data_IF_503306079274
#
_entry.id   IF_503306079274
#
_cell.length_a   1.000
_cell.length_b   1.000
_cell.length_c   1.000
_cell.angle_alpha   90.00
_cell.angle_beta   90.00
_cell.angle_gamma   90.00
#
_symmetry.space_group_name_H-M   'P 1'
#
loop_
_entity.id
_entity.type
_entity.pdbx_description
1 polymer ?
#
# COMPACT_ATOMS: atom_id res chain seq x y z
N UNK A 1 -9.20 -5.10 6.06
CA UNK A 1 -10.09 -4.19 7.62
C UNK A 1 -8.95 -4.82 8.72
N UNK A 2 -8.06 -6.36 8.49
CA UNK A 2 -7.54 -6.79 9.81
C UNK A 2 -6.30 -6.64 9.22
N UNK A 3 -5.45 -5.84 8.68
CA UNK A 3 -4.34 -5.81 8.49
C UNK A 3 -3.99 -4.10 9.12
N UNK A 4 -4.85 -2.99 8.84
CA UNK A 4 -5.19 -1.84 9.64
C UNK A 4 -5.08 -1.86 10.96
N UNK A 5 -6.04 -3.12 11.25
CA UNK A 5 -6.30 -3.67 13.06
C UNK A 5 -4.92 -3.80 13.64
N UNK A 6 -3.93 -4.80 12.64
CA UNK A 6 -2.50 -5.04 13.31
C UNK A 6 -1.44 -3.91 12.93
N UNK A 7 -1.26 -3.44 12.03
CA UNK A 7 -0.77 -2.30 11.82
C UNK A 7 -0.37 -1.59 13.22
N UNK A 8 0.84 -1.24 14.04
CA UNK A 8 1.15 -0.30 15.25
C UNK A 8 1.15 0.63 15.08
N UNK A 9 1.36 1.43 14.19
CA UNK A 9 0.70 2.75 14.05
C UNK A 9 0.18 3.59 13.03
N UNK A 10 -0.24 4.65 13.04
CA UNK A 10 -1.33 5.52 12.22
C UNK A 10 -0.99 5.35 10.95
N UNK A 11 -2.43 5.32 10.03
CA UNK A 11 -2.26 4.73 8.72
C UNK A 11 -2.92 6.16 8.03
N UNK A 12 -2.30 6.37 7.23
CA UNK A 12 -2.81 7.50 6.18
C UNK A 12 -3.19 7.09 5.00
N UNK A 13 -4.56 7.94 4.25
CA UNK A 13 -4.99 7.29 3.06
C UNK A 13 -5.37 8.45 2.29
N UNK A 14 -4.49 8.31 1.03
CA UNK A 14 -4.39 9.06 0.06
C UNK A 14 -5.44 9.27 -0.89
N UNK A 15 -5.66 8.42 -1.22
CA UNK A 15 -7.16 7.57 -2.23
C UNK A 15 -7.93 6.73 -2.13
N UNK A 16 -8.54 6.08 -2.89
CA UNK A 16 -9.19 5.05 -2.42
C UNK A 16 -8.17 3.72 -2.78
N UNK A 17 -8.14 3.03 -1.86
CA UNK A 17 -9.81 2.47 -1.03
C UNK A 17 -9.80 2.42 0.27
N UNK A 18 -11.09 3.32 1.08
CA UNK A 18 -11.16 3.03 2.14
C UNK A 18 -12.67 2.49 2.30
N UNK A 19 -12.15 1.19 3.51
CA UNK A 19 -13.56 0.94 4.38
C UNK A 19 -13.74 1.84 4.94
N UNK A 20 -14.81 1.47 5.93
CA UNK A 20 -15.08 2.29 6.81
C UNK A 20 -14.51 1.24 8.35
N UNK A 21 -13.82 2.51 8.76
CA UNK A 21 -12.59 1.71 9.95
C UNK A 21 -13.56 1.46 11.13
N UNK A 22 -12.97 -0.22 11.91
CA UNK A 22 -13.12 -0.73 12.84
C UNK A 22 -12.85 0.52 13.94
N UNK A 23 -13.53 0.34 14.69
CA UNK A 23 -13.38 1.33 16.20
C UNK A 23 -11.91 0.75 16.69
N UNK A 24 -11.60 -0.28 16.46
CA UNK A 24 -9.98 -0.40 17.02
C UNK A 24 -8.62 0.18 16.33
N UNK A 25 -9.22 1.05 15.22
CA UNK A 25 -8.00 1.49 14.57
C UNK A 25 -8.88 3.25 14.11
N UNK A 26 -9.80 3.15 14.33
CA UNK A 26 -10.32 4.59 13.46
C UNK A 26 -9.75 6.14 14.30
N UNK A 27 -9.09 5.65 15.12
CA UNK A 27 -8.78 6.71 16.13
C UNK A 27 -7.08 6.87 15.44
N UNK A 28 -6.49 6.56 15.08
CA UNK A 28 -5.16 6.46 14.04
C UNK A 28 -5.12 5.99 12.90
N UNK A 29 -6.60 6.37 11.84
CA UNK A 29 -6.50 6.53 10.62
C UNK A 29 -6.57 7.86 10.37
N UNK A 30 -6.01 8.13 9.07
CA UNK A 30 -5.99 10.05 8.61
C UNK A 30 -6.48 9.88 7.05
N UNK A 31 -6.73 10.86 6.69
CA UNK A 31 -7.19 11.29 5.74
C UNK A 31 -6.73 11.83 4.46
N UNK A 32 -6.29 12.10 3.01
CA UNK A 32 -5.79 13.21 2.60
C UNK A 32 -6.37 13.44 0.97
N UNK A 33 -6.27 14.83 0.41
CA UNK A 33 -6.59 14.77 -1.02
C UNK A 33 -8.23 14.72 -0.91
N UNK A 34 -8.58 14.03 -1.76
CA UNK A 34 -10.07 14.04 -1.95
C UNK A 34 -11.12 12.69 -0.68
N UNK A 35 -10.37 11.86 -0.17
CA UNK A 35 -10.57 10.93 0.73
C UNK A 35 -11.69 11.73 2.08
N UNK A 36 -12.27 11.39 2.31
CA UNK A 36 -13.51 11.65 3.35
C UNK A 36 -14.06 10.50 3.64
N UNK A 37 -13.72 10.40 5.46
CA UNK A 37 -14.24 9.41 6.13
C UNK A 37 -14.84 9.87 7.45
N UNK A 38 -16.24 10.14 7.83
CA UNK A 38 -16.96 10.61 8.86
C UNK A 38 -16.50 10.23 10.30
N UNK A 39 -15.72 11.19 11.42
CA UNK A 39 -15.24 10.63 12.43
C UNK A 39 -14.01 10.18 12.17
N UNK A 40 -13.50 10.40 10.87
CA UNK A 40 -11.69 10.05 10.80
C UNK A 40 -10.81 11.77 10.40
N UNK A 41 -9.91 11.50 10.86
CA UNK A 41 -8.87 12.74 11.03
C UNK A 41 -8.65 13.35 9.58
N UNK A 42 -8.53 14.22 8.73
CA UNK A 42 -8.12 14.48 7.39
C UNK A 42 -6.88 15.58 7.70
N UNK A 43 -5.90 15.61 7.12
CA UNK A 43 -4.61 16.30 6.83
C UNK A 43 -4.96 17.63 6.65
N UNK A 44 -4.58 18.54 7.63
CA UNK A 44 -4.81 20.01 7.55
C UNK A 44 -4.42 20.64 5.75
N UNK A 45 -4.58 21.36 5.14
CA UNK A 45 -4.42 22.80 4.23
C UNK A 45 -3.72 21.44 2.63
N UNK A 46 -3.37 22.28 2.02
CA UNK A 46 -2.95 21.98 0.50
C UNK A 46 -1.01 21.48 0.58
N UNK A 47 -0.45 21.87 1.72
CA UNK A 47 0.75 21.77 2.11
C UNK A 47 1.02 20.16 2.33
N UNK A 48 0.35 19.47 2.40
CA UNK A 48 0.27 18.12 3.06
C UNK A 48 1.69 18.12 4.38
N UNK A 49 0.90 18.67 5.75
CA UNK A 49 1.69 18.59 6.80
C UNK A 49 1.38 17.63 8.04
N UNK A 50 2.53 16.75 7.66
CA UNK A 50 2.55 15.59 8.28
C UNK A 50 2.90 15.07 9.72
N UNK A 51 3.34 16.94 10.64
CA UNK A 51 3.57 16.99 11.63
C UNK A 51 2.59 16.03 12.54
N UNK A 52 1.12 16.34 12.88
CA UNK A 52 0.47 15.92 13.97
C UNK A 52 0.15 13.74 13.70
N UNK A 53 0.46 13.26 12.53
CA UNK A 53 0.64 12.09 11.96
C UNK A 53 2.23 11.56 12.62
N UNK A 54 3.13 12.37 12.89
CA UNK A 54 4.73 11.78 13.21
C UNK A 54 4.35 11.91 14.50
N UNK A 55 3.95 12.91 15.36
CA UNK A 55 3.11 13.39 16.74
C UNK A 55 2.81 12.30 17.15
N UNK A 56 1.88 12.05 16.78
CA UNK A 56 1.01 10.75 16.82
C UNK A 56 1.87 9.44 17.12
N UNK A 57 2.45 9.09 16.43
CA UNK A 57 3.50 7.54 15.99
C UNK A 57 4.34 8.05 17.11
N UNK A 58 4.75 9.48 17.51
CA UNK A 58 5.89 9.44 18.73
C UNK A 58 5.45 9.20 20.23
N UNK A 59 4.62 9.31 19.91
CA UNK A 59 3.46 9.51 21.61
C UNK A 59 3.49 7.98 22.20
N UNK A 60 3.63 7.72 23.63
CA UNK A 60 4.49 6.70 24.21
C UNK A 60 2.93 6.12 24.32
N UNK A 61 1.44 6.54 24.63
CA UNK A 61 0.71 5.82 24.94
C UNK A 61 0.08 4.72 23.90
N UNK A 62 -0.21 5.25 22.77
CA UNK A 62 -0.89 4.92 21.45
C UNK A 62 0.49 5.12 19.98
N UNK A 63 1.61 5.17 20.06
CA UNK A 63 2.72 5.69 19.30
C UNK A 63 3.73 3.93 18.72
N UNK A 64 3.66 4.13 17.94
CA UNK A 64 4.42 3.06 17.12
C UNK A 64 5.41 1.83 17.36
N UNK A 65 4.73 1.55 18.57
CA UNK A 65 5.63 0.45 19.15
C UNK A 65 6.03 -0.97 18.16
N UNK A 66 6.31 -0.61 16.77
CA UNK A 66 6.56 -1.18 15.83
C UNK A 66 5.62 -2.88 16.00
N UNK A 67 5.97 -3.51 14.60
CA UNK A 67 5.62 -4.81 14.79
C UNK A 67 6.21 -6.02 15.91
N UNK A 68 5.31 -6.93 16.26
CA UNK A 68 5.81 -7.65 17.65
C UNK A 68 6.66 -8.40 17.15
N UNK A 69 6.60 -9.01 15.61
CA UNK A 69 7.52 -10.12 14.98
C UNK A 69 7.89 -9.38 13.40
N UNK A 70 8.31 -10.03 13.03
CA UNK A 70 8.98 -9.98 11.70
C UNK A 70 7.81 -11.12 10.55
N UNK A 71 7.83 -11.48 9.70
CA UNK A 71 7.75 -12.75 8.81
C UNK A 71 8.54 -13.71 8.34
N UNK A 72 8.41 -14.82 8.74
CA UNK A 72 9.87 -15.68 8.35
C UNK A 72 9.41 -16.92 7.92
N UNK A 73 9.89 -17.38 6.99
CA UNK A 73 11.05 -16.24 6.56
C UNK A 73 10.58 -15.49 5.44
N UNK A 74 11.32 -14.42 5.65
CA UNK A 74 11.26 -12.94 4.49
C UNK A 74 10.80 -13.60 3.34
N UNK A 75 9.53 -12.88 2.65
CA UNK A 75 9.14 -12.97 1.20
C UNK A 75 9.61 -11.95 0.84
N UNK A 76 10.42 -11.77 -0.82
CA UNK A 76 10.30 -10.98 -1.19
C UNK A 76 9.79 -11.00 -2.82
N UNK A 77 9.57 -9.88 -3.17
CA UNK A 77 8.55 -10.16 -4.46
C UNK A 77 9.51 -8.77 -5.38
N UNK A 78 9.78 -9.47 -6.19
CA UNK A 78 10.68 -9.24 -8.00
C UNK A 78 9.61 -7.64 -8.36
N UNK A 79 9.99 -7.01 -8.09
CA UNK A 79 8.81 -5.69 -9.15
C UNK A 79 9.48 -4.87 -9.48
N UNK A 80 8.76 -3.97 -10.34
CA UNK A 80 9.50 -2.71 -11.24
C UNK A 80 9.57 -2.54 -12.58
N UNK A 81 9.35 -3.98 -13.23
CA UNK A 81 9.28 -3.62 -14.90
C UNK A 81 8.65 -2.78 -15.36
N UNK A 82 8.25 -1.69 -15.40
CA UNK A 82 7.70 -0.29 -15.98
C UNK A 82 8.00 -0.50 -17.58
N UNK A 83 7.49 0.49 -18.22
CA UNK A 83 7.96 0.71 -19.82
C UNK A 83 9.96 0.93 -19.83
N UNK A 84 10.26 2.04 -19.09
CA UNK A 84 11.50 2.24 -19.20
C UNK A 84 12.53 1.07 -18.95
N UNK A 85 12.12 0.05 -17.65
CA UNK A 85 12.59 -0.71 -17.56
C UNK A 85 12.95 -1.83 -18.70
N UNK A 86 11.90 -2.07 -18.58
CA UNK A 86 11.73 -2.62 -20.21
C UNK A 86 11.86 -3.03 -21.44
N UNK A 87 11.88 -1.54 -21.82
CA UNK A 87 11.94 -1.68 -23.53
C UNK A 87 13.51 -0.95 -23.80
N UNK A 88 14.13 -0.73 -22.76
CA UNK A 88 15.90 -1.25 -23.42
C UNK A 88 16.51 -3.04 -23.69
N UNK A 89 15.11 -3.79 -22.83
CA UNK A 89 15.23 -5.03 -22.85
C UNK A 89 14.90 -5.74 -24.38
N UNK A 90 14.37 -4.78 -25.20
CA UNK A 90 12.97 -5.61 -25.75
C UNK A 90 13.75 -6.59 -27.50
N UNK A 91 14.79 -6.35 -27.37
CA UNK A 91 15.64 -7.16 -28.06
C UNK A 91 15.90 -8.74 -27.65
N UNK A 92 15.93 -8.77 -26.17
CA UNK A 92 15.97 -10.21 -25.71
C UNK A 92 14.74 -10.95 -25.22
N UNK A 93 13.64 -10.00 -24.98
CA UNK A 93 12.28 -10.22 -24.65
C UNK A 93 11.92 -10.75 -26.48
N UNK A 94 12.20 -10.09 -27.69
CA UNK A 94 11.56 -10.75 -28.92
C UNK A 94 12.17 -11.37 -29.44
N UNK A 95 13.56 -12.34 -28.70
CA UNK A 95 14.81 -13.21 -28.95
C UNK A 95 14.09 -14.73 -27.73
N UNK A 96 13.76 -14.65 -27.06
CA UNK A 96 13.03 -15.37 -26.20
C UNK A 96 11.71 -15.63 -26.86
N UNK A 97 10.50 -14.75 -27.61
CA UNK A 97 9.71 -15.37 -28.59
C UNK A 97 10.32 -15.98 -29.31
N UNK A 98 10.82 -15.71 -29.89
CA UNK A 98 11.21 -16.09 -32.04
C UNK A 98 11.92 -17.64 -31.60
N UNK A 99 12.67 -17.76 -30.51
CA UNK A 99 13.33 -18.75 -30.10
C UNK A 99 12.35 -20.01 -29.42
N UNK A 100 11.32 -19.63 -28.91
CA UNK A 100 10.19 -20.70 -28.38
C UNK A 100 10.33 -20.76 -26.60
N UNK A 101 11.42 -19.64 -26.15
CA UNK A 101 12.09 -19.53 -24.80
C UNK A 101 10.55 -19.25 -24.02
N UNK A 102 9.84 -18.03 -24.55
CA UNK A 102 8.66 -17.41 -24.21
C UNK A 102 7.71 -17.46 -25.34
N UNK A 103 6.51 -18.57 -25.11
CA UNK A 103 5.51 -18.98 -25.59
C UNK A 103 4.36 -17.83 -25.41
N UNK A 104 4.46 -17.59 -24.52
CA UNK A 104 2.53 -16.66 -24.24
C UNK A 104 3.51 -15.35 -23.44
N UNK A 105 2.57 -14.48 -23.11
CA UNK A 105 2.25 -13.30 -22.50
C UNK A 105 1.08 -12.97 -22.23
N UNK A 106 0.67 -12.97 -20.58
CA UNK A 106 -0.87 -13.14 -20.30
C UNK A 106 -0.38 -11.57 -19.47
N UNK A 107 -1.74 -10.73 -19.68
CA UNK A 107 -1.66 -9.11 -19.06
C UNK A 107 -2.77 -9.62 -18.18
N UNK A 108 -2.35 -9.55 -16.87
CA UNK A 108 -3.62 -10.17 -15.62
C UNK A 108 -3.19 -8.85 -14.89
N UNK A 109 -3.17 -7.88 -15.56
CA UNK A 109 -3.05 -6.38 -14.42
C UNK A 109 -4.72 -5.97 -14.04
N UNK A 110 -4.92 -5.17 -13.09
CA UNK A 110 -6.28 -4.85 -12.59
C UNK A 110 -6.25 -4.35 -11.18
N UNK A 111 -7.71 -4.46 -10.80
CA UNK A 111 -7.71 -3.89 -9.43
C UNK A 111 -8.51 -5.93 -8.77
N UNK A 112 -7.88 -5.59 -7.47
CA UNK A 112 -8.60 -7.23 -6.55
C UNK A 112 -9.63 -6.15 -6.11
N UNK A 113 -10.56 -7.11 -5.51
CA UNK A 113 -11.83 -7.17 -4.61
C UNK A 113 -12.24 -8.31 -3.50
N UNK A 114 -13.49 -8.20 -3.40
CA UNK A 114 -13.71 -9.16 -2.15
C UNK A 114 -14.59 -10.13 -2.20
N UNK A 115 -14.93 -10.68 -4.14
CA UNK A 115 -15.68 -11.56 -4.50
C UNK A 115 -14.99 -12.71 -3.66
N UNK A 116 -15.52 -13.85 -3.26
CA UNK A 116 -15.22 -15.13 -2.74
C UNK A 116 -14.20 -15.30 -1.55
N UNK A 117 -14.39 -14.02 -0.90
CA UNK A 117 -13.59 -13.90 0.58
C UNK A 117 -14.28 -13.80 1.59
#
# INVERSE_FOLDING_TARGET
KLEFATFPGPVLVTTNCILEPMKKYKDRIWTANEVGVQGVRHLPGEGRDFGPIIEQCLSDDKGCKGFKKDVEPAKFTTVGFNHRAVLPLAGQVIEAAQSGQLSRIFLIGGCDGTEGE
#
